data_IF_892672981308
#
_entry.id   IF_892672981308
#
_cell.length_a   1.000
_cell.length_b   1.000
_cell.length_c   1.000
_cell.angle_alpha   90.00
_cell.angle_beta   90.00
_cell.angle_gamma   90.00
#
_symmetry.space_group_name_H-M   'P 1'
#
loop_
_entity.id
_entity.type
_entity.pdbx_description
1 polymer ?
#
# COMPACT_ATOMS: atom_id res chain seq x y z
N UNK A 1 12.28 0.78 9.12
CA UNK A 1 11.05 0.79 8.32
C UNK A 1 10.35 -0.89 8.22
N UNK A 2 9.56 -0.94 8.37
CA UNK A 2 8.79 -2.40 8.64
C UNK A 2 7.95 -2.58 7.34
N UNK A 3 8.06 -3.88 7.08
CA UNK A 3 7.42 -4.54 6.11
C UNK A 3 6.19 -3.64 5.44
N UNK A 4 5.43 -3.80 6.59
CA UNK A 4 3.92 -3.19 5.96
C UNK A 4 4.47 -1.46 5.80
N UNK A 5 4.96 -0.90 6.70
CA UNK A 5 5.21 0.73 6.41
C UNK A 5 5.82 0.77 4.94
N UNK A 6 6.71 0.13 4.30
CA UNK A 6 7.34 -0.17 2.98
C UNK A 6 5.83 -0.81 2.18
N UNK A 7 5.55 -1.17 2.34
CA UNK A 7 4.51 -1.61 1.72
C UNK A 7 3.18 -0.79 1.30
N UNK A 8 2.83 0.29 2.71
CA UNK A 8 1.81 1.62 2.61
C UNK A 8 2.99 2.54 1.80
N UNK A 9 4.02 2.86 1.83
CA UNK A 9 4.41 3.55 1.10
C UNK A 9 4.71 3.40 -0.45
N UNK A 10 5.16 2.34 -0.19
CA UNK A 10 5.20 2.12 -1.87
C UNK A 10 3.91 2.38 -2.74
N UNK A 11 2.98 1.36 -2.05
CA UNK A 11 1.51 1.64 -2.79
C UNK A 11 1.03 3.11 -2.90
N UNK A 12 1.27 4.01 -1.77
CA UNK A 12 1.11 5.16 -1.82
C UNK A 12 1.67 5.95 -3.05
N UNK A 13 2.87 6.23 -3.00
CA UNK A 13 3.72 5.82 -4.16
C UNK A 13 3.62 6.13 -5.37
N UNK A 14 3.34 4.35 -5.57
CA UNK A 14 2.41 4.12 -7.23
C UNK A 14 1.40 4.65 -7.56
N UNK A 15 0.39 4.79 -6.55
CA UNK A 15 -0.81 5.54 -6.75
C UNK A 15 -1.05 7.26 -6.83
N UNK A 16 -0.34 8.00 -6.64
CA UNK A 16 0.33 8.97 -6.61
C UNK A 16 1.00 9.33 -8.24
N UNK A 17 2.27 8.73 -8.74
CA UNK A 17 2.71 8.83 -9.50
C UNK A 17 2.07 8.28 -10.64
N UNK A 18 1.13 7.61 -10.59
CA UNK A 18 0.15 6.63 -11.68
C UNK A 18 -1.25 7.80 -12.26
N UNK A 19 -1.31 8.72 -10.97
CA UNK A 19 -2.51 9.63 -11.59
C UNK A 19 -2.46 10.55 -12.77
N UNK A 20 -0.98 11.42 -12.76
CA UNK A 20 -1.13 11.64 -14.15
C UNK A 20 -1.24 10.43 -15.41
N UNK A 21 -1.07 9.72 -15.31
CA UNK A 21 -1.23 8.80 -16.54
C UNK A 21 -2.83 8.61 -16.57
N UNK A 22 -3.25 8.29 -15.34
CA UNK A 22 -4.97 8.28 -15.71
C UNK A 22 -5.68 9.25 -15.91
N UNK A 23 -5.33 10.36 -15.96
CA UNK A 23 -5.86 11.90 -16.23
C UNK A 23 -5.68 12.28 -17.32
N UNK A 24 -4.40 11.97 -17.88
CA UNK A 24 -3.80 12.88 -19.13
C UNK A 24 -3.05 11.75 -20.18
N UNK A 25 -2.25 11.35 -19.87
CA UNK A 25 -1.45 10.82 -20.30
C UNK A 25 -1.75 9.79 -21.37
N UNK A 26 -2.57 8.28 -20.77
CA UNK A 26 -3.00 7.63 -21.74
C UNK A 26 -4.38 7.92 -22.66
N UNK A 27 -4.48 9.54 -22.60
CA UNK A 27 -5.51 9.91 -23.88
C UNK A 27 -4.63 10.14 -24.79
N UNK A 28 -3.36 10.81 -24.66
CA UNK A 28 -1.98 11.32 -25.88
C UNK A 28 -1.68 10.22 -26.85
N UNK A 29 -1.55 10.43 -27.67
CA UNK A 29 -0.71 9.50 -29.25
C UNK A 29 1.17 9.41 -28.83
N UNK A 30 1.26 9.55 -27.35
CA UNK A 30 2.95 9.06 -27.49
C UNK A 30 3.27 8.23 -26.77
N UNK A 31 2.73 7.27 -26.91
CA UNK A 31 3.04 5.88 -26.96
C UNK A 31 3.94 4.89 -26.66
N UNK A 32 5.70 5.58 -26.97
CA UNK A 32 6.26 5.33 -26.25
C UNK A 32 6.95 6.33 -25.06
N UNK A 33 6.25 7.59 -24.65
CA UNK A 33 6.39 7.95 -23.81
C UNK A 33 5.51 7.44 -22.89
N UNK A 34 4.19 7.01 -22.52
CA UNK A 34 3.62 6.41 -22.25
C UNK A 34 4.04 5.09 -21.52
N UNK A 35 4.54 4.37 -22.65
CA UNK A 35 5.66 3.50 -21.96
C UNK A 35 6.40 3.09 -21.12
N UNK A 36 7.70 4.51 -21.42
CA UNK A 36 8.16 5.05 -20.73
C UNK A 36 7.80 5.85 -18.80
N UNK A 37 7.13 6.20 -18.88
CA UNK A 37 6.38 6.41 -17.99
C UNK A 37 6.04 6.09 -17.00
N UNK A 38 4.60 4.81 -17.61
CA UNK A 38 4.74 3.18 -17.00
C UNK A 38 5.62 2.55 -16.01
N UNK A 39 6.66 2.01 -16.89
CA UNK A 39 8.35 1.43 -16.41
C UNK A 39 8.78 2.49 -15.43
N UNK A 40 8.62 3.58 -15.87
CA UNK A 40 9.59 4.47 -14.49
C UNK A 40 8.34 4.66 -13.25
N UNK A 41 6.91 4.69 -13.03
CA UNK A 41 6.45 4.87 -12.32
C UNK A 41 6.38 3.95 -11.70
N UNK A 42 6.89 2.26 -12.04
CA UNK A 42 6.58 1.05 -11.31
C UNK A 42 7.92 1.22 -10.89
N UNK A 43 9.31 1.60 -11.15
CA UNK A 43 10.56 1.42 -10.59
C UNK A 43 10.42 2.31 -9.73
N UNK A 44 10.04 3.69 -9.61
CA UNK A 44 10.08 4.37 -8.60
C UNK A 44 9.07 4.27 -7.39
N UNK A 45 8.39 3.64 -7.37
CA UNK A 45 7.14 3.13 -6.27
C UNK A 45 8.15 1.95 -5.59
N UNK A 46 8.82 1.23 -5.83
CA UNK A 46 9.99 0.09 -5.31
C UNK A 46 10.92 1.12 -4.52
N UNK A 47 11.20 1.98 -5.58
CA UNK A 47 12.77 2.37 -5.13
C UNK A 47 12.37 4.17 -4.26
N UNK A 48 11.54 4.44 -4.34
CA UNK A 48 11.54 5.96 -3.64
C UNK A 48 11.07 5.51 -2.18
N UNK A 49 10.86 4.75 -1.45
CA UNK A 49 10.48 4.40 -0.37
C UNK A 49 11.47 4.53 0.49
N UNK A 50 12.84 3.69 0.30
CA UNK A 50 13.79 3.50 0.27
C UNK A 50 14.55 4.82 0.51
N UNK A 51 14.55 6.08 -0.38
CA UNK A 51 14.59 7.38 0.08
C UNK A 51 14.48 8.25 1.47
N UNK A 52 14.48 7.75 2.64
CA UNK A 52 13.99 8.65 3.46
C UNK A 52 15.24 10.20 3.35
N UNK A 53 14.18 11.40 2.93
CA UNK A 53 15.06 12.77 3.06
C UNK A 53 14.76 13.41 4.10
N UNK A 54 15.54 13.62 5.16
CA UNK A 54 16.03 13.70 6.50
C UNK A 54 14.65 14.42 6.78
N UNK A 55 13.84 14.08 6.90
CA UNK A 55 11.82 14.42 7.49
C UNK A 55 11.96 15.03 8.64
N UNK A 56 11.11 15.54 9.03
CA UNK A 56 10.53 16.32 10.47
C UNK A 56 9.69 15.28 10.94
N UNK A 57 10.13 14.02 11.91
CA UNK A 57 8.99 13.62 12.34
C UNK A 57 7.67 14.16 12.51
N UNK A 58 6.38 13.99 11.84
CA UNK A 58 5.21 14.17 12.76
C UNK A 58 4.74 13.35 13.80
N UNK A 59 4.93 13.94 14.43
CA UNK A 59 4.40 12.74 15.81
C UNK A 59 2.41 12.85 15.72
N UNK A 60 2.42 11.64 15.20
CA UNK A 60 1.14 11.05 15.12
C UNK A 60 0.58 10.71 16.66
N UNK A 61 -0.15 11.81 17.42
CA UNK A 61 -0.62 10.69 18.54
C UNK A 61 -1.48 9.44 18.60
N UNK A 62 -0.79 8.15 18.53
CA UNK A 62 -1.27 6.45 18.49
C UNK A 62 -1.73 6.61 20.04
N UNK A 63 -2.89 6.99 20.33
CA UNK A 63 -2.96 5.76 21.90
C UNK A 63 -3.48 4.53 21.71
N UNK A 64 -2.60 3.49 21.97
CA UNK A 64 -2.65 2.73 22.21
C UNK A 64 -2.17 2.08 23.94
N UNK A 65 -3.14 1.93 24.41
CA UNK A 65 -3.14 1.46 25.58
C UNK A 65 -2.82 0.06 25.97
N UNK A 66 -1.53 -0.53 26.31
CA UNK A 66 -1.57 -1.84 26.87
C UNK A 66 -2.64 -2.38 27.74
N UNK A 67 -3.02 -3.15 27.36
CA UNK A 67 -4.04 -3.84 28.30
C UNK A 67 -3.79 -4.48 29.67
N UNK A 68 -3.98 -3.48 30.28
CA UNK A 68 -3.75 -3.57 32.07
C UNK A 68 -5.24 -4.55 32.52
N UNK A 69 -4.96 -6.10 32.20
CA UNK A 69 -5.63 -7.19 32.95
C UNK A 69 -4.92 -7.09 33.93
N UNK A 70 -5.88 -6.84 35.30
CA UNK A 70 -5.14 -6.85 36.70
C UNK A 70 -5.75 -8.67 36.34
N UNK A 71 -4.67 -9.51 37.30
CA UNK A 71 -4.98 -10.86 37.32
C UNK A 71 -3.93 -11.77 36.34
N UNK A 72 -2.22 -11.78 36.49
CA UNK A 72 -1.74 -13.05 35.71
C UNK A 72 -0.52 -12.97 36.56
N UNK A 73 -0.03 -13.59 37.63
CA UNK A 73 1.52 -13.81 37.93
C UNK A 73 2.26 -13.58 36.81
N UNK A 74 3.25 -12.31 37.02
CA UNK A 74 4.48 -12.53 36.55
C UNK A 74 5.72 -13.94 37.09
N UNK A 75 5.62 -14.96 35.93
CA UNK A 75 6.57 -16.14 36.43
C UNK A 75 7.89 -15.69 35.94
N UNK A 76 8.13 -15.71 37.03
CA UNK A 76 9.74 -15.65 36.94
C UNK A 76 10.47 -15.78 36.05
N UNK A 77 11.09 -15.73 34.70
CA UNK A 77 10.97 -15.95 33.62
C UNK A 77 10.59 -16.05 32.61
N UNK A 78 10.66 -14.62 32.21
CA UNK A 78 10.61 -14.06 30.59
C UNK A 78 11.06 -14.66 29.33
N UNK A 79 10.79 -15.86 28.91
CA UNK A 79 11.04 -16.48 27.41
C UNK A 79 10.55 -15.51 26.70
N UNK A 80 11.36 -14.62 25.84
CA UNK A 80 10.44 -13.55 24.85
C UNK A 80 9.69 -14.44 24.52
N UNK A 81 8.12 -14.45 24.60
CA UNK A 81 7.50 -14.49 23.86
C UNK A 81 7.16 -14.12 22.19
N UNK A 82 7.84 -14.96 21.47
CA UNK A 82 8.25 -14.70 20.15
C UNK A 82 6.44 -14.50 19.63
N UNK A 83 6.36 -12.80 19.55
CA UNK A 83 5.32 -12.55 18.72
C UNK A 83 5.47 -12.93 17.32
N UNK A 84 4.72 -13.96 16.95
CA UNK A 84 4.67 -15.02 16.12
C UNK A 84 4.45 -13.56 14.99
N UNK A 85 5.46 -12.46 14.02
CA UNK A 85 4.59 -11.65 13.19
C UNK A 85 3.47 -12.39 11.90
N UNK A 86 2.55 -12.63 12.46
CA UNK A 86 1.73 -13.37 11.41
C UNK A 86 1.66 -12.43 10.02
N UNK A 87 1.97 -11.11 9.81
CA UNK A 87 1.58 -10.20 8.94
C UNK A 87 2.76 -10.30 8.01
N UNK A 88 4.07 -10.73 8.47
CA UNK A 88 5.49 -10.90 7.37
C UNK A 88 4.98 -12.37 6.88
N UNK A 89 4.22 -13.49 8.06
CA UNK A 89 4.14 -14.92 7.66
C UNK A 89 2.57 -15.18 6.69
N UNK A 90 2.19 -14.12 6.59
CA UNK A 90 0.82 -13.84 5.65
C UNK A 90 0.97 -13.60 4.06
N UNK A 91 1.74 -12.30 4.36
CA UNK A 91 2.29 -11.55 3.68
C UNK A 91 2.88 -12.48 2.35
N UNK A 92 4.48 -13.63 3.15
CA UNK A 92 5.77 -14.15 2.59
C UNK A 92 4.57 -15.46 1.92
N UNK A 93 3.76 -16.19 2.89
CA UNK A 93 2.88 -17.40 1.92
C UNK A 93 2.54 -16.82 0.49
N UNK A 94 1.64 -15.56 0.62
CA UNK A 94 0.92 -15.20 -1.19
C UNK A 94 1.99 -14.50 -1.98
N UNK A 95 2.89 -14.09 -1.18
CA UNK A 95 4.33 -13.94 -2.04
C UNK A 95 5.21 -15.17 -3.18
N UNK A 96 4.71 -16.60 -2.59
CA UNK A 96 5.40 -17.84 -2.13
C UNK A 96 4.14 -18.27 -3.51
N UNK A 97 3.05 -18.32 -3.00
CA UNK A 97 2.00 -18.91 -3.81
C UNK A 97 2.06 -18.03 -5.52
N UNK A 98 1.79 -16.98 -5.87
CA UNK A 98 2.12 -16.38 -6.41
C UNK A 98 3.27 -15.78 -7.32
N UNK A 99 4.20 -16.15 -6.83
CA UNK A 99 5.65 -16.92 -7.33
C UNK A 99 5.38 -17.98 -8.21
N UNK A 100 5.36 -18.99 -7.07
CA UNK A 100 4.76 -20.36 -7.54
C UNK A 100 3.68 -20.46 -9.25
N UNK A 101 3.03 -19.56 -9.05
CA UNK A 101 1.54 -19.44 -10.45
C UNK A 101 3.10 -18.98 -11.39
N UNK A 102 3.54 -17.71 -11.03
CA UNK A 102 3.92 -16.87 -12.02
C UNK A 102 5.22 -18.34 -12.81
N UNK A 103 6.15 -18.81 -12.15
CA UNK A 103 6.96 -19.85 -12.71
C UNK A 103 6.23 -20.93 -13.43
N UNK A 104 4.94 -21.56 -12.91
CA UNK A 104 4.45 -22.32 -13.78
C UNK A 104 3.90 -21.64 -14.84
N UNK A 105 2.98 -20.73 -15.23
CA UNK A 105 2.82 -20.02 -16.32
C UNK A 105 3.72 -19.61 -17.16
N UNK A 106 5.21 -19.08 -16.64
CA UNK A 106 6.37 -18.95 -17.05
C UNK A 106 7.11 -20.25 -17.95
N UNK A 107 7.03 -21.30 -17.35
CA UNK A 107 7.53 -22.49 -17.64
C UNK A 107 6.50 -23.42 -18.86
N UNK A 108 5.46 -23.24 -18.86
CA UNK A 108 4.68 -23.69 -19.79
C UNK A 108 4.65 -22.91 -20.69
N UNK A 109 4.74 -21.38 -21.10
CA UNK A 109 5.75 -20.63 -21.78
C UNK A 109 6.74 -21.33 -22.99
N UNK A 110 7.94 -20.91 -22.12
CA UNK A 110 9.04 -21.74 -22.20
C UNK A 110 8.98 -22.90 -22.91
N UNK A 111 7.97 -23.65 -22.12
CA UNK A 111 8.09 -24.94 -22.96
C UNK A 111 7.44 -25.09 -24.72
N UNK A 112 6.20 -24.42 -24.63
CA UNK A 112 5.98 -23.76 -25.96
C UNK A 112 6.58 -23.47 -26.92
N UNK A 113 7.37 -21.92 -26.47
CA UNK A 113 8.57 -21.47 -27.78
C UNK A 113 10.29 -22.16 -27.99
N UNK A 114 10.39 -22.82 -26.89
CA UNK A 114 11.69 -23.56 -26.95
C UNK A 114 11.93 -24.97 -27.56
N UNK A 115 10.73 -25.94 -26.99
CA UNK A 115 10.70 -27.04 -27.63
C UNK A 115 9.54 -27.74 -28.42
N UNK A 116 8.03 -26.73 -28.93
CA UNK A 116 7.44 -26.93 -29.41
C UNK A 116 7.45 -26.10 -30.80
N UNK A 117 7.94 -24.75 -30.77
CA UNK A 117 8.00 -24.46 -31.94
C UNK A 117 9.23 -24.57 -32.59
N UNK A 118 8.85 -24.82 -34.25
CA UNK A 118 10.03 -25.25 -34.99
C UNK A 118 10.31 -24.48 -35.64
N UNK A 119 11.62 -24.42 -35.82
CA UNK A 119 12.43 -22.99 -36.31
C UNK A 119 12.43 -23.28 -37.95
N UNK A 120 11.96 -21.81 -38.83
CA UNK A 120 12.09 -21.84 -40.00
C UNK A 120 12.30 -20.48 -40.84
N UNK A 121 13.64 -20.34 -40.92
CA UNK A 121 14.38 -18.91 -41.12
C UNK A 121 14.29 -18.12 -39.96
N UNK A 122 14.09 -16.51 -39.70
CA UNK A 122 13.68 -15.75 -38.39
C UNK A 122 12.55 -16.03 -37.75
N UNK A 123 11.84 -17.11 -38.49
CA UNK A 123 10.10 -17.47 -37.73
C UNK A 123 10.43 -18.76 -37.17
N UNK A 124 9.16 -18.51 -36.11
CA UNK A 124 8.93 -19.87 -35.30
C UNK A 124 7.55 -20.44 -35.69
N UNK A 125 7.19 -21.69 -36.31
CA UNK A 125 6.14 -22.10 -36.46
C UNK A 125 5.39 -22.83 -34.97
N UNK A 126 4.12 -23.21 -34.67
CA UNK A 126 3.70 -24.11 -33.96
C UNK A 126 2.90 -25.20 -34.58
N UNK A 127 3.06 -26.64 -34.35
CA UNK A 127 2.48 -27.59 -35.12
C UNK A 127 0.81 -26.75 -34.99
N UNK A 128 -0.28 -27.22 -36.03
CA UNK A 128 -1.56 -27.71 -36.17
C UNK A 128 -2.56 -27.81 -35.49
N UNK A 129 -1.84 -28.73 -34.86
CA UNK A 129 -2.89 -28.96 -33.42
C UNK A 129 -2.98 -27.61 -32.18
N UNK A 130 -2.16 -26.20 -32.22
CA UNK A 130 -2.48 -25.39 -31.46
C UNK A 130 -3.56 -24.42 -32.44
N UNK A 131 -4.15 -23.52 -31.20
CA UNK A 131 -5.06 -22.64 -32.02
C UNK A 131 -3.95 -21.71 -33.11
N UNK A 132 -4.76 -21.11 -33.97
CA UNK A 132 -4.22 -19.92 -34.85
C UNK A 132 -4.30 -18.57 -34.25
N UNK A 133 -2.90 -18.75 -33.55
CA UNK A 133 -2.21 -17.26 -32.53
C UNK A 133 -0.83 -17.15 -33.34
N UNK A 134 -0.82 -15.58 -33.08
CA UNK A 134 0.79 -14.86 -33.37
C UNK A 134 1.17 -14.78 -32.25
N UNK A 135 2.00 -14.71 -31.46
CA UNK A 135 2.88 -13.60 -30.71
C UNK A 135 4.29 -13.52 -30.57
N UNK A 136 5.28 -12.82 -29.60
CA UNK A 136 6.53 -12.83 -30.07
C UNK A 136 7.00 -12.59 -28.20
N UNK A 137 8.08 -13.44 -28.42
CA UNK A 137 8.75 -13.49 -27.14
C UNK A 137 10.20 -13.32 -27.12
N UNK A 138 10.82 -12.58 -26.19
CA UNK A 138 11.81 -11.69 -26.85
C UNK A 138 11.78 -11.80 -27.62
N UNK A 139 13.64 -12.09 -28.38
CA UNK A 139 13.68 -12.03 -29.71
C UNK A 139 13.25 -13.14 -31.03
N UNK A 140 12.08 -14.00 -30.62
CA UNK A 140 11.52 -14.90 -30.95
C UNK A 140 10.03 -14.15 -31.73
N UNK A 141 9.65 -14.33 -33.16
CA UNK A 141 8.17 -14.53 -33.53
C UNK A 141 7.74 -15.94 -33.87
N UNK A 142 6.43 -16.52 -33.23
CA UNK A 142 6.48 -17.15 -33.22
C UNK A 142 4.58 -17.72 -33.47
N UNK A 143 4.37 -18.16 -34.96
CA UNK A 143 3.34 -18.19 -35.44
C UNK A 143 2.73 -19.45 -35.88
N UNK A 144 1.75 -19.46 -36.01
CA UNK A 144 0.41 -20.76 -36.91
C UNK A 144 1.09 -20.93 -37.80
N UNK A 145 1.15 -21.69 -38.50
CA UNK A 145 1.12 -21.81 -40.18
C UNK A 145 -0.54 -21.72 -40.83
N UNK A 146 -0.80 -21.76 -40.36
CA UNK A 146 -2.65 -21.28 -41.13
C UNK A 146 -3.27 -19.55 -41.46
N UNK A 147 -2.12 -18.99 -41.78
CA UNK A 147 -2.32 -17.17 -41.95
C UNK A 147 -2.23 -17.28 -43.42
N UNK A 148 -2.71 -16.82 -44.30
CA UNK A 148 -2.73 -16.09 -45.71
C UNK A 148 -1.66 -15.75 -45.63
N UNK A 149 -0.70 -15.44 -47.15
CA UNK A 149 0.07 -14.51 -46.91
C UNK A 149 -0.01 -13.19 -47.00
N UNK A 150 -1.12 -12.82 -47.80
CA UNK A 150 -1.47 -10.92 -47.19
C UNK A 150 -1.63 -10.94 -45.93
N UNK A 151 -1.90 -11.25 -44.60
CA UNK A 151 -2.38 -11.39 -43.94
C UNK A 151 -1.00 -11.78 -43.23
N UNK A 152 -0.16 -12.47 -43.28
CA UNK A 152 1.28 -12.63 -42.76
C UNK A 152 2.11 -11.50 -42.35
N UNK A 153 2.10 -10.53 -43.66
CA UNK A 153 2.77 -9.45 -43.94
C UNK A 153 2.59 -8.26 -42.63
N UNK A 154 1.21 -8.10 -42.23
CA UNK A 154 1.10 -7.47 -40.83
C UNK A 154 1.46 -7.86 -39.79
N UNK A 155 0.61 -9.63 -39.89
CA UNK A 155 0.98 -9.69 -38.34
C UNK A 155 2.81 -10.02 -38.22
N UNK A 156 3.05 -10.22 -38.87
CA UNK A 156 5.15 -10.39 -38.87
C UNK A 156 5.29 -9.00 -38.47
N UNK A 157 4.83 -8.07 -39.23
CA UNK A 157 5.22 -6.51 -38.47
C UNK A 157 4.81 -6.14 -37.34
N UNK A 158 3.61 -6.82 -36.50
CA UNK A 158 3.34 -6.07 -36.04
C UNK A 158 4.10 -7.24 -34.61
N UNK A 159 4.36 -8.44 -34.73
CA UNK A 159 5.20 -9.23 -33.63
C UNK A 159 6.63 -9.07 -33.61
N UNK A 160 7.24 -8.69 -35.09
CA UNK A 160 8.96 -7.82 -35.04
C UNK A 160 8.68 -6.56 -34.07
N UNK A 161 7.83 -5.86 -34.13
CA UNK A 161 7.86 -4.67 -33.55
C UNK A 161 8.16 -5.02 -31.84
N UNK A 162 7.09 -6.01 -31.08
CA UNK A 162 7.01 -6.45 -29.78
C UNK A 162 8.47 -7.12 -30.06
N UNK A 163 9.33 -7.54 -30.23
CA UNK A 163 10.46 -8.21 -30.63
C UNK A 163 11.66 -7.14 -30.63
N UNK A 164 11.54 -6.61 -31.15
CA UNK A 164 12.80 -5.91 -31.37
C UNK A 164 12.29 -4.63 -30.16
N UNK A 165 11.40 -4.20 -29.74
CA UNK A 165 11.41 -3.28 -28.36
C UNK A 165 11.42 -3.92 -27.41
N UNK A 166 11.42 -5.33 -26.94
CA UNK A 166 11.31 -6.27 -26.25
C UNK A 166 10.65 -6.01 -24.80
N UNK A 167 9.12 -6.06 -25.48
CA UNK A 167 7.77 -5.61 -24.82
C UNK A 167 7.64 -7.31 -23.84
N UNK A 168 8.30 -8.50 -24.12
CA UNK A 168 7.82 -9.38 -23.42
C UNK A 168 8.58 -8.85 -21.83
N UNK A 169 10.22 -7.80 -21.68
CA UNK A 169 10.78 -7.61 -21.20
C UNK A 169 9.97 -7.03 -19.46
N UNK A 170 9.14 -5.79 -20.44
CA UNK A 170 8.30 -4.86 -19.40
C UNK A 170 7.16 -5.39 -19.11
N UNK A 171 6.50 -6.40 -19.55
CA UNK A 171 5.68 -7.34 -19.06
C UNK A 171 5.93 -8.29 -17.62
N UNK A 172 7.09 -9.08 -18.02
CA UNK A 172 7.78 -9.58 -16.53
C UNK A 172 8.29 -8.78 -15.58
N UNK A 173 8.44 -7.07 -16.08
CA UNK A 173 8.85 -6.45 -14.73
C UNK A 173 7.37 -6.36 -14.27
N UNK A 174 6.45 -6.19 -14.69
CA UNK A 174 4.98 -6.00 -13.99
C UNK A 174 4.58 -6.83 -13.29
N UNK A 175 5.03 -8.18 -14.09
CA UNK A 175 4.07 -9.48 -13.17
C UNK A 175 5.13 -9.84 -12.01
N UNK A 176 6.41 -9.45 -11.93
CA UNK A 176 7.24 -9.38 -11.21
C UNK A 176 6.71 -8.81 -9.70
N UNK A 177 6.29 -7.44 -10.07
CA UNK A 177 5.95 -6.52 -8.91
C UNK A 177 4.31 -6.95 -8.69
N UNK A 178 3.59 -7.44 -9.61
CA UNK A 178 2.58 -7.95 -9.04
C UNK A 178 2.60 -9.29 -8.25
N UNK A 179 3.99 -10.06 -8.09
CA UNK A 179 3.85 -11.26 -7.20
C UNK A 179 4.07 -10.60 -5.75
N UNK A 180 5.01 -9.22 -5.78
CA UNK A 180 5.53 -8.73 -4.61
C UNK A 180 4.25 -8.15 -4.34
N UNK A 181 3.97 -7.29 -4.69
CA UNK A 181 1.96 -6.52 -4.61
C UNK A 181 0.88 -7.13 -5.07
N UNK A 182 1.01 -8.74 -4.42
CA UNK A 182 0.06 -9.33 -4.99
C UNK A 182 -1.83 -9.14 -4.24
N UNK A 183 -1.73 -8.68 -3.15
CA UNK A 183 -3.01 -7.93 -2.89
C UNK A 183 -3.16 -7.11 -3.53
N UNK A 184 -2.56 -5.79 -4.23
CA UNK A 184 -2.40 -4.53 -4.70
C UNK A 184 -3.90 -4.49 -5.94
N UNK A 185 -4.22 -4.07 -6.42
CA UNK A 185 -4.97 -3.89 -7.83
C UNK A 185 -4.47 -3.08 -8.83
N UNK A 186 -3.93 -2.28 -8.05
CA UNK A 186 -3.06 -0.86 -8.85
C UNK A 186 -2.03 -1.28 -9.84
N UNK A 187 -1.16 -1.86 -9.77
CA UNK A 187 -0.35 -2.83 -10.49
C UNK A 187 -0.72 -3.36 -11.52
N UNK A 188 -1.58 -4.02 -11.32
CA UNK A 188 -2.27 -5.06 -12.07
C UNK A 188 -2.93 -4.33 -13.41
N UNK A 189 -3.75 -3.29 -12.35
CA UNK A 189 -4.13 -2.13 -14.01
C UNK A 189 -3.28 -1.50 -14.92
N UNK A 190 -2.17 -1.08 -14.23
CA UNK A 190 -1.23 -0.99 -14.81
C UNK A 190 -0.38 -1.50 -15.92
N UNK A 191 -0.04 -2.99 -15.23
CA UNK A 191 0.32 -4.14 -16.41
C UNK A 191 -0.51 -3.99 -17.73
N UNK A 192 -2.18 -4.10 -17.02
CA UNK A 192 -2.71 -4.28 -18.13
C UNK A 192 -2.78 -2.80 -19.43
N UNK A 193 -2.82 -1.46 -18.41
CA UNK A 193 -2.42 -0.64 -19.67
C UNK A 193 -1.02 -0.34 -20.39
N UNK A 194 0.25 -0.82 -19.72
CA UNK A 194 1.05 -0.95 -20.49
C UNK A 194 1.48 -2.35 -21.88
N UNK A 195 0.39 -2.89 -21.49
CA UNK A 195 0.31 -4.00 -22.44
C UNK A 195 -0.75 -3.15 -23.82
N UNK A 196 -1.95 -2.77 -23.20
CA UNK A 196 -2.49 -1.95 -24.25
C UNK A 196 -1.82 -0.91 -24.86
N UNK A 197 -0.80 -0.39 -24.49
CA UNK A 197 0.37 0.69 -25.15
C UNK A 197 1.52 0.27 -25.91
N UNK A 198 1.46 -1.31 -25.72
CA UNK A 198 2.72 -2.02 -26.27
C UNK A 198 1.59 -2.32 -27.53
N UNK A 199 0.06 -2.83 -27.97
CA UNK A 199 -0.37 -3.03 -28.93
C UNK A 199 -1.05 -1.74 -29.46
N UNK A 200 -0.52 -0.65 -28.93
CA UNK A 200 -0.90 0.48 -29.89
C UNK A 200 0.42 1.06 -30.39
N UNK A 201 1.39 0.15 -30.31
CA UNK A 201 3.11 1.20 -30.55
C UNK A 201 3.03 -0.33 -31.85
N UNK A 202 2.79 -1.57 -31.54
CA UNK A 202 2.95 -2.51 -32.96
C UNK A 202 1.55 -1.96 -33.81
N UNK A 203 0.55 -1.50 -33.80
CA UNK A 203 -0.48 -1.30 -34.70
C UNK A 203 -0.02 0.17 -35.31
N UNK A 204 0.86 0.57 -34.53
CA UNK A 204 1.45 2.10 -35.49
C UNK A 204 2.46 1.78 -36.68
N UNK A 205 2.65 0.63 -36.08
CA UNK A 205 4.56 0.19 -36.87
C UNK A 205 3.61 -0.46 -38.21
N UNK A 206 2.50 -1.26 -37.80
CA UNK A 206 2.02 -2.88 -38.41
C UNK A 206 0.79 -1.93 -39.68
N UNK A 207 0.56 -0.81 -39.40
CA UNK A 207 -0.42 -0.43 -40.07
C UNK A 207 -0.04 0.17 -41.62
N UNK A 208 1.38 1.35 -41.63
CA UNK A 208 1.62 1.81 -42.61
C UNK A 208 1.15 2.75 -43.18
N UNK A 209 1.04 2.76 -44.42
CA UNK A 209 0.16 3.37 -45.74
C UNK A 209 -1.26 2.84 -45.35
N UNK A 210 -1.89 1.76 -45.08
CA UNK A 210 -3.05 1.31 -45.76
C UNK A 210 -3.51 0.19 -43.92
N UNK A 211 -3.50 1.28 -43.38
CA UNK A 211 -4.37 1.38 -42.08
C UNK A 211 -5.70 0.26 -42.06
N UNK A 212 -6.86 0.83 -43.15
CA UNK A 212 -8.22 0.40 -43.18
C UNK A 212 -8.00 -1.25 -43.41
N UNK A 213 -6.77 -1.44 -44.14
CA UNK A 213 -6.91 -3.12 -44.47
C UNK A 213 -5.80 -3.74 -43.56
N UNK A 214 -4.88 -3.39 -42.53
CA UNK A 214 -4.66 -3.84 -41.41
C UNK A 214 -5.65 -3.93 -40.21
N UNK A 215 -6.45 -2.89 -40.39
CA UNK A 215 -7.90 -2.85 -39.47
C UNK A 215 -8.86 -4.51 -39.44
N UNK A 216 -8.92 -4.55 -40.57
CA UNK A 216 -9.87 -5.73 -41.25
C UNK A 216 -9.07 -7.21 -40.69
N UNK A 217 -7.85 -7.25 -41.17
CA UNK A 217 -7.38 -7.80 -40.33
C UNK A 217 -6.77 -8.25 -38.98
N UNK A 218 -6.99 -7.25 -38.04
CA UNK A 218 -7.20 -7.69 -36.96
C UNK A 218 -8.54 -8.08 -36.25
N UNK A 219 -9.48 -7.47 -37.04
CA UNK A 219 -10.94 -7.70 -36.89
C UNK A 219 -11.25 -9.10 -36.75
N UNK A 220 -10.07 -9.84 -38.40
CA UNK A 220 -10.86 -10.97 -38.72
C UNK A 220 -10.15 -12.20 -37.92
N UNK A 221 -8.77 -11.53 -37.37
CA UNK A 221 -7.77 -12.37 -36.16
C UNK A 221 -8.51 -12.59 -34.89
N UNK A 222 -9.52 -11.33 -34.84
CA UNK A 222 -9.29 -11.68 -33.15
C UNK A 222 -10.98 -12.38 -33.37
N UNK A 223 -11.82 -12.36 -34.20
CA UNK A 223 -12.85 -12.90 -34.77
C UNK A 223 -12.95 -14.19 -34.86
N UNK A 224 -11.74 -14.76 -35.64
CA UNK A 224 -11.61 -16.28 -36.38
C UNK A 224 -12.81 -17.48 -36.40
N UNK A 225 -13.42 -16.74 -36.89
CA UNK A 225 -14.84 -16.97 -37.70
C UNK A 225 -15.50 -16.53 -39.03
N UNK A 226 -15.92 -17.32 -39.99
CA UNK A 226 -17.11 -16.32 -40.72
C UNK A 226 -18.06 -15.81 -39.97
N UNK A 227 -18.86 -14.36 -40.86
CA UNK A 227 -19.49 -13.71 -39.94
C UNK A 227 -20.97 -13.77 -39.35
N UNK A 228 -20.79 -15.48 -38.59
CA UNK A 228 -22.26 -15.81 -38.03
C UNK A 228 -21.35 -17.07 -37.10
N UNK A 229 -21.08 -16.12 -35.61
CA UNK A 229 -21.52 -16.80 -34.41
C UNK A 229 -21.49 -16.12 -33.36
N UNK A 230 -21.97 -15.28 -32.83
CA UNK A 230 -21.82 -13.85 -31.75
C UNK A 230 -21.87 -14.64 -30.54
N UNK A 231 -21.12 -15.94 -30.01
CA UNK A 231 -21.16 -16.34 -28.72
C UNK A 231 -19.57 -17.11 -28.11
N UNK A 232 -19.06 -16.03 -27.25
CA UNK A 232 -17.74 -16.35 -26.08
C UNK A 232 -16.39 -16.06 -26.45
N UNK A 233 -15.97 -15.49 -27.74
CA UNK A 233 -14.72 -14.94 -27.91
C UNK A 233 -14.96 -13.41 -27.29
N UNK A 234 -15.25 -12.84 -27.14
CA UNK A 234 -15.71 -11.27 -26.56
C UNK A 234 -15.37 -11.01 -24.86
N UNK A 235 -14.08 -12.31 -24.72
CA UNK A 235 -13.31 -11.81 -23.42
C UNK A 235 -12.50 -10.59 -23.69
N UNK A 236 -12.67 -9.27 -23.69
CA UNK A 236 -12.25 -7.94 -24.06
C UNK A 236 -12.69 -6.98 -24.64
N UNK A 237 -14.20 -6.83 -25.38
CA UNK A 237 -14.34 -5.89 -26.52
C UNK A 237 -13.80 -4.26 -26.04
N UNK A 238 -12.95 -4.26 -24.81
CA UNK A 238 -12.87 -3.01 -25.03
C UNK A 238 -11.34 -2.99 -25.56
N UNK A 239 -10.47 -3.74 -25.67
CA UNK A 239 -9.47 -3.68 -26.24
C UNK A 239 -8.95 -3.78 -28.01
N UNK A 240 -9.89 -4.59 -28.37
CA UNK A 240 -9.89 -4.03 -29.80
C UNK A 240 -10.21 -2.91 -30.25
N UNK A 241 -11.71 -2.26 -29.44
CA UNK A 241 -12.29 -1.19 -29.67
C UNK A 241 -11.29 0.07 -29.47
N UNK A 242 -10.34 0.34 -28.67
CA UNK A 242 -9.23 1.38 -28.18
C UNK A 242 -8.12 0.82 -29.35
N UNK A 243 -7.41 -0.33 -29.63
CA UNK A 243 -6.81 -0.26 -30.79
C UNK A 243 -7.18 0.46 -32.09
N UNK A 244 -8.23 0.25 -32.34
CA UNK A 244 -9.21 0.55 -33.72
C UNK A 244 -9.48 2.48 -33.45
N UNK A 245 -9.83 2.73 -32.10
CA UNK A 245 -9.73 4.37 -31.90
C UNK A 245 -8.57 4.61 -31.87
N UNK A 246 -7.93 4.29 -31.62
CA UNK A 246 -6.60 5.34 -31.35
C UNK A 246 -5.38 4.70 -32.66
N UNK A 247 -5.80 3.76 -33.61
CA UNK A 247 -5.36 3.92 -35.04
C UNK A 247 -6.12 5.60 -35.79
N UNK A 248 -7.41 5.33 -35.56
CA UNK A 248 -7.65 6.01 -36.08
C UNK A 248 -7.94 7.80 -35.68
N UNK A 249 -7.39 8.09 -34.41
CA UNK A 249 -6.91 9.18 -33.88
C UNK A 249 -6.42 9.89 -34.25
N UNK A 250 -6.25 11.55 -34.29
CA UNK A 250 -5.56 12.14 -35.07
C UNK A 250 -4.21 12.37 -33.75
N UNK A 251 -3.29 12.72 -34.64
CA UNK A 251 -1.90 12.69 -33.59
C UNK A 251 -1.77 13.67 -32.53
N UNK A 252 -1.37 13.67 -31.60
CA UNK A 252 -1.50 14.75 -30.49
C UNK A 252 -0.33 15.36 -31.08
N UNK A 253 -0.68 17.24 -30.62
CA UNK A 253 0.54 18.12 -31.03
C UNK A 253 1.69 17.66 -30.04
N UNK A 254 2.79 18.33 -30.87
CA UNK A 254 3.74 18.30 -30.02
C UNK A 254 4.03 18.95 -28.55
N UNK A 255 3.07 20.56 -28.72
CA UNK A 255 2.90 20.95 -27.20
C UNK A 255 2.31 19.82 -26.31
N UNK A 256 1.61 19.29 -26.76
CA UNK A 256 1.03 18.09 -26.20
C UNK A 256 2.13 17.16 -24.95
N UNK A 257 2.99 17.18 -25.34
CA UNK A 257 4.32 16.99 -24.54
C UNK A 257 4.66 17.68 -23.35
N UNK A 258 4.49 18.74 -23.81
CA UNK A 258 4.93 19.28 -22.10
C UNK A 258 4.09 19.30 -20.83
N UNK A 259 2.48 18.65 -21.53
CA UNK A 259 1.62 17.67 -20.36
C UNK A 259 2.46 16.64 -19.45
N UNK A 260 3.82 16.38 -19.99
CA UNK A 260 4.75 15.34 -19.39
C UNK A 260 5.28 16.13 -17.88
N UNK A 261 5.21 17.20 -18.06
CA UNK A 261 6.07 17.82 -16.79
C UNK A 261 5.03 18.23 -15.87
N UNK A 262 3.51 17.27 -15.93
CA UNK A 262 2.53 17.16 -14.53
C UNK A 262 3.04 16.20 -13.84
N UNK A 263 4.29 15.28 -14.19
CA UNK A 263 4.46 13.91 -13.50
C UNK A 263 5.82 14.83 -12.45
N UNK A 264 6.14 15.53 -12.47
CA UNK A 264 7.42 16.63 -11.85
C UNK A 264 6.63 16.70 -10.27
N UNK A 265 5.11 17.26 -10.36
CA UNK A 265 4.85 17.83 -8.88
C UNK A 265 4.32 16.69 -7.98
N UNK A 266 4.12 15.56 -9.27
CA UNK A 266 3.51 14.10 -8.56
C UNK A 266 4.98 12.97 -7.86
N UNK A 267 5.80 13.51 -8.73
CA UNK A 267 7.39 13.20 -7.99
C UNK A 267 7.61 13.35 -6.65
N UNK A 268 7.48 14.78 -6.74
CA UNK A 268 7.73 15.47 -5.73
C UNK A 268 6.94 14.99 -4.76
N UNK A 269 5.90 15.19 -4.33
CA UNK A 269 4.79 14.50 -3.59
C UNK A 269 5.13 13.01 -3.20
N UNK A 270 5.20 12.09 -4.33
CA UNK A 270 6.11 11.14 -4.08
C UNK A 270 6.68 10.42 -2.69
N UNK A 271 8.10 12.03 -3.46
CA UNK A 271 9.08 11.71 -2.34
C UNK A 271 8.91 12.52 -0.96
N UNK A 272 8.16 12.94 -0.83
CA UNK A 272 8.04 13.97 0.66
C UNK A 272 6.77 12.58 1.42
N UNK A 273 5.97 12.00 0.23
CA UNK A 273 5.35 10.42 0.73
C UNK A 273 6.64 9.80 1.53
N UNK A 274 7.11 9.35 1.24
CA UNK A 274 8.67 8.45 1.36
C UNK A 274 9.68 9.49 1.97
N UNK A 275 9.46 10.59 2.30
CA UNK A 275 10.17 10.91 4.07
C UNK A 275 9.47 10.83 4.80
N UNK A 276 7.87 10.99 4.99
CA UNK A 276 7.23 10.65 6.03
C UNK A 276 7.75 9.46 6.68
N UNK A 277 8.10 9.86 7.91
CA UNK A 277 8.64 8.42 9.22
C UNK A 277 7.09 8.74 10.23
N UNK A 278 5.85 8.04 10.12
CA UNK A 278 5.40 7.50 10.92
C UNK A 278 6.32 7.49 12.54
N UNK A 279 6.18 8.21 13.18
CA UNK A 279 6.72 8.10 14.50
C UNK A 279 5.37 8.23 15.18
N UNK A 280 5.27 6.61 16.07
CA UNK A 280 3.68 6.74 16.50
C UNK A 280 4.57 6.82 18.18
N UNK A 281 3.97 7.91 18.65
CA UNK A 281 5.11 8.55 20.11
C UNK A 281 3.74 7.68 21.19
N UNK A 282 4.50 6.34 21.30
CA UNK A 282 3.48 5.83 22.31
C UNK A 282 3.48 6.80 23.62
N UNK A 283 2.86 7.41 24.18
CA UNK A 283 2.25 8.00 25.22
C UNK A 283 1.96 6.85 26.12
N UNK A 284 2.69 6.10 26.62
CA UNK A 284 2.37 5.69 28.12
C UNK A 284 2.26 6.65 29.02
N UNK A 285 0.92 6.51 29.40
CA UNK A 285 0.63 7.49 29.57
C UNK A 285 1.34 8.61 31.12
N UNK A 286 2.08 9.71 30.32
CA UNK A 286 2.39 10.61 30.68
C UNK A 286 1.67 12.13 31.17
N UNK A 287 1.39 12.46 31.77
CA UNK A 287 1.88 13.79 32.23
C UNK A 287 1.73 15.01 31.25
N UNK A 288 0.34 15.40 30.92
CA UNK A 288 0.83 17.16 30.28
C UNK A 288 0.67 17.93 31.71
N UNK A 289 1.84 18.48 32.34
CA UNK A 289 1.52 19.05 32.88
C UNK A 289 1.64 20.84 32.33
N UNK A 290 0.53 21.06 33.06
CA UNK A 290 -0.35 22.92 32.26
C UNK A 290 1.01 23.81 31.95
N UNK A 291 0.96 24.80 31.31
CA UNK A 291 2.51 25.43 31.32
C UNK A 291 2.50 26.73 31.87
N UNK A 292 3.03 26.64 33.57
CA UNK A 292 2.98 27.26 34.44
C UNK A 292 4.28 27.32 35.54
N UNK A 293 5.41 27.58 34.96
CA UNK A 293 6.69 27.46 35.85
C UNK A 293 7.87 26.27 35.40
N UNK A 294 8.78 26.67 35.07
CA UNK A 294 9.73 25.65 34.52
C UNK A 294 9.86 24.36 35.08
N UNK A 295 8.95 23.21 35.29
CA UNK A 295 9.30 22.32 36.02
C UNK A 295 9.78 20.67 35.58
N UNK A 296 11.22 20.80 35.77
CA UNK A 296 12.26 20.15 35.15
C UNK A 296 12.08 18.53 35.85
N UNK A 297 11.76 18.24 36.79
CA UNK A 297 11.23 16.97 37.56
C UNK A 297 9.78 16.74 37.40
N UNK A 298 9.44 16.58 37.29
CA UNK A 298 7.65 15.38 37.27
C UNK A 298 6.93 14.89 38.61
N UNK A 299 6.13 15.18 39.35
CA UNK A 299 5.44 14.63 40.26
C UNK A 299 5.54 12.91 39.95
N UNK A 300 5.89 12.49 41.29
CA UNK A 300 5.70 11.02 40.81
C UNK A 300 5.48 10.19 41.73
N UNK A 301 4.45 8.76 41.71
CA UNK A 301 3.99 8.53 43.34
C UNK A 301 5.17 8.11 43.81
N UNK A 302 4.89 7.55 45.18
CA UNK A 302 6.16 7.09 45.71
C UNK A 302 6.09 5.29 45.56
N UNK A 303 6.99 5.33 45.18
CA UNK A 303 7.39 3.57 44.59
C UNK A 303 7.24 2.96 43.14
N UNK A 304 6.92 4.83 42.31
CA UNK A 304 6.91 4.49 40.82
C UNK A 304 5.69 4.03 40.79
N UNK A 305 5.23 3.98 38.95
CA UNK A 305 4.11 3.87 38.23
C UNK A 305 3.71 2.42 38.91
N UNK A 306 4.64 1.14 39.10
CA UNK A 306 4.08 -0.08 39.19
C UNK A 306 2.76 -0.06 40.81
N UNK A 307 3.86 0.85 41.71
CA UNK A 307 2.86 1.12 43.03
C UNK A 307 2.11 1.45 43.03
N UNK A 308 1.61 2.71 42.20
CA UNK A 308 0.45 3.49 41.78
C UNK A 308 -0.63 2.93 41.31
N UNK A 309 -0.36 1.99 39.95
CA UNK A 309 -1.15 0.42 39.49
C UNK A 309 -1.38 -0.35 40.46
N UNK A 310 -0.83 -0.71 41.30
CA UNK A 310 -0.79 -1.62 42.46
C UNK A 310 -2.20 -1.25 43.43
N UNK A 311 -1.94 0.20 43.64
CA UNK A 311 -2.97 0.98 44.38
C UNK A 311 -4.47 1.03 43.96
N UNK A 312 -4.28 1.60 42.76
CA UNK A 312 -5.55 1.96 41.91
C UNK A 312 -6.01 0.35 41.96
N UNK A 313 -5.46 -0.46 41.25
CA UNK A 313 -5.90 -2.49 41.10
C UNK A 313 -6.80 -2.72 42.41
N UNK A 314 -6.32 -2.14 44.08
CA UNK A 314 -6.55 -2.46 45.40
C UNK A 314 -7.98 -1.59 46.47
N UNK A 315 -8.26 -0.74 45.12
CA UNK A 315 -8.50 0.45 45.82
C UNK A 315 -9.97 1.05 44.63
N UNK A 316 -10.17 0.48 43.44
CA UNK A 316 -11.36 0.85 42.75
C UNK A 316 -11.80 -0.57 42.94
N UNK A 317 -13.34 0.21 42.98
CA UNK A 317 -14.64 -0.63 42.77
C UNK A 317 -15.50 -0.34 42.04
N UNK A 318 -16.43 -1.18 41.36
CA UNK A 318 -17.12 -0.96 40.28
C UNK A 318 -18.43 -0.54 40.90
N UNK A 319 -18.67 0.41 40.57
CA UNK A 319 -20.13 0.48 40.97
C UNK A 319 -21.17 -0.35 40.70
N UNK A 320 -22.40 -0.76 41.45
CA UNK A 320 -23.77 -1.66 41.27
C UNK A 320 -24.31 -1.50 40.38
N UNK A 321 -24.54 0.03 40.18
CA UNK A 321 -25.48 0.07 39.21
C UNK A 321 -24.94 0.69 37.55
N UNK A 322 -23.58 0.62 37.48
CA UNK A 322 -22.71 0.39 36.14
C UNK A 322 -22.62 -0.64 35.62
N UNK A 323 -22.45 -1.90 37.07
CA UNK A 323 -22.39 -3.00 36.25
C UNK A 323 -23.78 -3.66 35.94
N UNK A 324 -25.34 -3.46 36.59
CA UNK A 324 -26.11 -3.08 36.10
C UNK A 324 -26.94 -3.06 34.68
N UNK A 325 -26.03 -1.31 34.42
CA UNK A 325 -26.40 -0.87 32.90
C UNK A 325 -25.49 -1.50 31.94
N UNK A 326 -24.38 -2.59 32.14
CA UNK A 326 -23.42 -2.52 31.24
C UNK A 326 -22.57 -1.87 30.78
N UNK A 327 -22.03 -0.30 31.79
CA UNK A 327 -21.48 0.79 31.69
C UNK A 327 -20.01 0.42 31.71
N UNK A 328 -18.94 0.51 30.75
CA UNK A 328 -17.98 -0.09 30.36
C UNK A 328 -17.35 1.73 29.78
N UNK A 329 -16.17 1.87 29.88
CA UNK A 329 -15.05 3.08 29.57
C UNK A 329 -14.12 3.64 30.33
N UNK A 330 -13.82 4.43 29.50
CA UNK A 330 -12.70 5.54 30.40
C UNK A 330 -12.93 6.67 30.80
N UNK A 331 -12.55 6.87 32.50
CA UNK A 331 -13.07 8.26 33.07
C UNK A 331 -11.23 9.08 32.93
N UNK A 332 -11.28 10.16 32.57
CA UNK A 332 -10.04 10.64 32.88
C UNK A 332 -10.11 11.70 34.20
N UNK A 333 -9.14 11.77 35.39
CA UNK A 333 -9.14 12.32 36.14
C UNK A 333 -7.93 13.42 36.20
N UNK A 334 -8.18 14.55 35.96
CA UNK A 334 -6.98 15.91 36.27
C UNK A 334 -7.45 16.08 37.74
N UNK A 335 -6.13 16.39 38.87
CA UNK A 335 -5.64 16.92 39.99
C UNK A 335 -4.34 17.68 39.91
N UNK A 336 -4.24 18.12 41.00
CA UNK A 336 -2.93 19.13 41.17
C UNK A 336 -2.16 18.41 42.42
N UNK A 337 -0.80 17.78 41.99
CA UNK A 337 0.14 17.67 43.30
C UNK A 337 0.66 19.17 43.98
N UNK A 338 0.52 19.19 44.93
CA UNK A 338 1.25 20.64 45.85
C UNK A 338 2.81 20.09 46.31
N UNK A 339 3.39 21.10 46.56
CA UNK A 339 4.52 21.74 46.81
C UNK A 339 4.93 20.77 47.93
N UNK A 340 3.92 19.62 48.54
CA UNK A 340 4.07 18.64 49.87
C UNK A 340 3.71 17.39 49.37
N UNK A 341 3.67 16.92 48.17
CA UNK A 341 3.11 16.09 47.47
C UNK A 341 2.04 15.44 47.27
N UNK A 342 0.50 16.28 48.21
CA UNK A 342 -0.66 16.14 48.33
C UNK A 342 -1.47 15.98 46.92
N UNK A 343 -1.94 15.63 46.75
CA UNK A 343 -3.51 15.12 45.82
C UNK A 343 -4.60 16.45 46.09
N UNK A 344 -4.68 17.43 45.33
CA UNK A 344 -5.74 18.88 45.36
C UNK A 344 -6.34 18.81 44.16
N UNK A 345 -7.26 19.24 44.40
CA UNK A 345 -8.41 19.59 42.91
C UNK A 345 -8.53 18.77 41.72
N UNK A 346 -8.62 17.52 42.55
CA UNK A 346 -9.06 16.82 41.55
C UNK A 346 -10.40 16.81 40.94
N UNK A 347 -10.76 16.62 39.43
CA UNK A 347 -11.81 17.03 38.46
C UNK A 347 -11.96 15.71 37.54
N UNK A 348 -13.21 15.36 37.09
CA UNK A 348 -12.95 14.52 36.10
C UNK A 348 -12.96 15.54 34.86
N UNK A 349 -12.01 15.00 33.99
CA UNK A 349 -11.34 15.86 32.53
C UNK A 349 -12.80 15.36 31.25
N UNK A 350 -12.66 13.76 31.28
CA UNK A 350 -13.31 12.86 30.39
C UNK A 350 -14.21 12.05 31.24
N UNK A 351 -15.20 11.97 30.90
CA UNK A 351 -16.82 11.35 32.09
C UNK A 351 -17.14 10.24 31.37
N UNK A 352 -17.77 9.27 31.91
CA UNK A 352 -18.31 7.95 31.46
C UNK A 352 -19.87 7.99 31.98
N UNK A 353 -20.15 7.71 32.99
CA UNK A 353 -21.15 7.92 33.99
C UNK A 353 -21.00 8.39 35.06
N UNK A 354 -21.78 8.87 36.01
CA UNK A 354 -21.71 9.60 37.04
C UNK A 354 -21.32 8.50 37.96
N UNK A 355 -21.91 7.46 38.28
CA UNK A 355 -21.35 6.63 39.46
C UNK A 355 -19.44 6.13 38.93
N UNK A 356 -19.04 6.21 37.57
CA UNK A 356 -17.67 5.56 37.52
C UNK A 356 -17.12 7.04 37.62
N UNK A 357 -17.09 7.76 37.22
CA UNK A 357 -17.24 9.59 37.44
C UNK A 357 -16.89 9.19 39.50
N UNK A 358 -17.39 9.31 39.81
CA UNK A 358 -17.52 9.09 41.36
C UNK A 358 -16.50 8.52 42.23
N UNK A 359 -16.47 6.84 41.71
CA UNK A 359 -15.27 6.15 41.62
C UNK A 359 -14.13 6.97 41.40
N UNK A 360 -14.16 7.11 40.70
CA UNK A 360 -12.53 7.62 40.02
C UNK A 360 -11.97 8.90 40.84
N UNK A 361 -12.80 9.40 41.25
CA UNK A 361 -12.86 10.59 41.90
C UNK A 361 -12.25 10.25 43.31
N UNK A 362 -13.19 9.65 43.81
CA UNK A 362 -12.74 8.47 44.96
C UNK A 362 -11.36 8.03 45.33
N UNK A 363 -11.31 7.82 44.73
CA UNK A 363 -9.59 6.67 44.52
C UNK A 363 -8.79 7.74 44.39
N UNK A 364 -8.31 8.70 43.37
CA UNK A 364 -7.65 9.65 43.52
C UNK A 364 -7.40 10.34 44.54
N UNK A 365 -8.46 10.89 45.57
CA UNK A 365 -8.75 11.57 46.17
C UNK A 365 -7.86 11.10 47.30
N UNK A 366 -7.98 9.50 47.87
CA UNK A 366 -7.35 8.64 48.21
C UNK A 366 -6.38 8.19 48.26
N UNK A 367 -5.46 8.87 47.20
CA UNK A 367 -3.98 8.43 46.89
C UNK A 367 -2.72 9.15 48.10
N UNK A 368 -2.06 8.32 48.73
CA UNK A 368 -0.61 8.94 49.41
C UNK A 368 -0.34 9.82 48.09
N UNK A 369 0.51 10.19 49.53
CA UNK A 369 1.69 11.53 49.42
C UNK A 369 2.24 11.28 47.79
N UNK A 370 2.58 12.07 47.04
CA UNK A 370 3.17 11.64 45.83
C UNK A 370 4.66 12.84 46.51
N UNK A 371 5.85 12.33 45.11
CA UNK A 371 7.15 13.14 45.24
C UNK A 371 6.54 14.48 44.47
N UNK A 372 6.55 15.61 45.17
CA UNK A 372 6.22 16.96 44.62
C UNK A 372 7.16 17.23 42.77
N UNK A 373 6.95 17.99 42.06
CA UNK A 373 7.49 18.39 40.65
C UNK A 373 8.48 19.28 41.70
N UNK A 374 9.41 19.56 40.57
CA UNK A 374 10.73 19.95 41.35
C UNK A 374 11.18 21.18 40.22
N UNK A 375 11.67 22.14 39.94
CA UNK A 375 12.31 23.12 39.01
C UNK A 375 13.76 23.07 38.99
N UNK A 376 14.56 23.69 37.86
CA UNK A 376 15.78 23.76 37.76
C UNK A 376 17.11 24.32 39.06
N UNK A 377 16.06 24.90 39.81
CA UNK A 377 17.18 25.38 40.83
C UNK A 377 16.44 24.60 42.39
N UNK A 378 15.96 23.28 42.27
CA UNK A 378 15.40 22.39 43.25
C UNK A 378 14.27 22.82 43.67
N UNK A 379 13.61 23.58 43.66
CA UNK A 379 12.06 24.26 44.63
C UNK A 379 11.11 23.34 43.88
N UNK A 380 10.26 22.75 45.17
CA UNK A 380 9.13 22.42 45.28
C UNK A 380 8.09 23.26 44.30
N UNK A 381 7.40 22.32 43.41
CA UNK A 381 6.45 23.16 42.38
C UNK A 381 4.78 22.59 42.46
N UNK A 382 3.85 23.25 42.83
CA UNK A 382 2.81 22.53 42.13
C UNK A 382 2.59 21.98 40.46
N UNK A 383 1.92 21.05 40.22
CA UNK A 383 1.94 20.24 39.11
C UNK A 383 0.29 19.67 38.73
N UNK A 384 0.04 19.47 37.52
CA UNK A 384 -1.22 19.09 37.23
C UNK A 384 -0.82 17.98 35.92
N UNK A 385 -1.95 17.06 36.58
CA UNK A 385 -1.68 15.30 36.71
C UNK A 385 -2.88 15.23 36.05
N UNK A 386 -2.89 14.21 35.00
CA UNK A 386 -3.77 13.19 34.44
C UNK A 386 -3.88 11.94 34.65
N UNK A 387 -4.60 11.06 35.04
CA UNK A 387 -4.90 9.83 35.47
C UNK A 387 -6.12 9.51 34.52
N UNK A 388 -5.91 8.12 33.26
CA UNK A 388 -6.42 7.58 33.24
C UNK A 388 -7.08 6.09 33.75
N UNK A 389 -8.73 6.29 34.02
CA UNK A 389 -9.12 4.76 34.81
C UNK A 389 -9.45 4.09 33.65
N UNK A 390 -9.42 3.13 33.16
CA UNK A 390 -10.85 2.40 32.56
C UNK A 390 -11.26 1.21 33.43
N UNK A 391 -12.67 1.52 33.44
CA UNK A 391 -13.49 0.24 33.25
C UNK A 391 -14.11 -0.55 32.97
N UNK A 392 -14.04 -1.96 33.11
CA UNK A 392 -14.52 -2.74 32.42
C UNK A 392 -15.07 -4.09 32.77
N UNK A 393 -16.24 -4.65 32.36
CA UNK A 393 -16.74 -5.80 32.64
C UNK A 393 -16.21 -6.80 32.18
N UNK A 394 -15.87 -8.08 33.25
CA UNK A 394 -15.73 -9.22 32.62
C UNK A 394 -16.57 -10.10 31.73
#
# INVERSE_FOLDING_TARGET
MTLFEYLIRSTACFALLYLPYLLLFRRLTFFQWQRFYLLLTGAASVVLPFFVAGGETISVQAYWLKELLAGSETPAGAESVVHTDWFSLVYFSGVFVFAGLFLFRLSRLLRIVFVKAQKSGDLHFLPESYPQTAFSFFRRIVLHPGFSEGEKKYIVKHERTHARQLHTLDLLFYEWLCVFAWFNPLYRLARKQLAETHEFIADEQACGDDAVHYQRVLVAHVLGLPAASLTHSFSRPGSLQSRINMMNKTKSPKAALFGYLLAVPFLTGAMMISSFTLKAQEETGVVKVSKGDQVEKQPGYKGGNEAMVKFLSANIHYPEDAKKAKTAGMVVVNFVVDENGKVTKAQVKKSVSPSLDAEALRVINSMPDWTPGETKEGKKVKAEMNIPIRFALD
#
